data_IF_895009940027
#
_entry.id   IF_895009940027
#
_cell.length_a   1.000
_cell.length_b   1.000
_cell.length_c   1.000
_cell.angle_alpha   90.00
_cell.angle_beta   90.00
_cell.angle_gamma   90.00
#
_symmetry.space_group_name_H-M   'P 1'
#
loop_
_entity.id
_entity.type
_entity.pdbx_description
1 polymer ?
#
# COMPACT_ATOMS: atom_id res chain seq x y z
N UNK A 1 -15.90 14.64 27.85
CA UNK A 1 -14.13 14.76 27.42
C UNK A 1 -14.35 15.35 26.35
N UNK A 2 -13.76 16.26 26.09
CA UNK A 2 -13.69 17.09 24.37
C UNK A 2 -12.00 16.25 24.02
N UNK A 3 -12.33 15.69 23.30
CA UNK A 3 -11.73 15.04 22.12
C UNK A 3 -10.78 16.26 21.72
N UNK A 4 -9.77 15.60 21.54
CA UNK A 4 -8.25 16.48 21.40
C UNK A 4 -8.24 16.76 20.19
N UNK A 5 -8.13 17.97 19.95
CA UNK A 5 -8.58 18.21 18.52
C UNK A 5 -7.17 19.12 18.25
N UNK A 6 -6.80 17.83 16.98
CA UNK A 6 -5.16 18.09 16.33
C UNK A 6 -5.24 20.04 15.36
N UNK A 7 -4.34 20.32 15.68
CA UNK A 7 -4.49 21.66 15.50
C UNK A 7 -2.83 21.57 14.09
N UNK A 8 -3.09 21.96 13.24
CA UNK A 8 -2.20 21.97 12.01
C UNK A 8 -1.41 23.77 11.84
N UNK A 9 -0.15 23.34 11.89
CA UNK A 9 1.04 25.07 12.59
C UNK A 9 0.85 24.98 10.80
N UNK A 10 1.46 24.40 9.93
CA UNK A 10 1.60 24.74 8.80
C UNK A 10 0.61 25.28 7.96
N UNK A 11 0.56 26.43 7.03
CA UNK A 11 -0.35 26.74 6.21
C UNK A 11 -0.27 25.99 4.94
N UNK A 12 0.37 25.29 5.02
CA UNK A 12 0.18 24.16 3.43
C UNK A 12 0.02 23.43 3.78
N UNK A 13 0.28 22.61 5.42
CA UNK A 13 -0.32 21.14 5.97
C UNK A 13 -2.31 21.52 5.43
N UNK A 14 -2.50 22.63 6.58
CA UNK A 14 -3.69 22.96 6.43
C UNK A 14 -4.87 23.31 5.23
N UNK A 15 -4.00 23.78 3.94
CA UNK A 15 -4.09 23.79 2.55
C UNK A 15 -4.67 22.24 2.50
N UNK A 16 -3.88 20.99 2.15
CA UNK A 16 -3.66 19.89 1.71
C UNK A 16 -5.20 19.37 2.58
N UNK A 17 -5.57 19.08 3.77
CA UNK A 17 -5.92 18.74 4.83
C UNK A 17 -7.70 19.31 4.89
N UNK A 18 -7.74 20.62 4.25
CA UNK A 18 -9.17 20.86 3.29
C UNK A 18 -9.25 20.34 2.01
N UNK A 19 -8.54 20.56 1.53
CA UNK A 19 -8.95 19.66 0.12
C UNK A 19 -9.14 18.53 -0.38
N UNK A 20 -8.19 17.81 0.78
CA UNK A 20 -8.67 16.27 0.81
C UNK A 20 -9.62 16.01 1.29
N UNK A 21 -10.05 16.91 2.21
CA UNK A 21 -11.49 16.61 3.28
C UNK A 21 -12.91 16.98 2.12
N UNK A 22 -12.89 17.88 1.42
CA UNK A 22 -13.65 18.16 0.45
C UNK A 22 -13.82 17.27 -0.40
N UNK A 23 -12.84 16.92 -1.13
CA UNK A 23 -12.77 15.59 -2.20
C UNK A 23 -13.38 14.65 -1.57
N UNK A 24 -12.86 13.94 -0.40
CA UNK A 24 -13.53 12.77 0.30
C UNK A 24 -14.92 12.75 0.70
N UNK A 25 -15.45 14.33 1.37
CA UNK A 25 -16.58 14.28 1.68
C UNK A 25 -15.87 13.70 3.25
N UNK A 26 -15.50 14.17 4.28
CA UNK A 26 -14.49 13.64 5.13
C UNK A 26 -14.54 15.18 6.15
N UNK A 27 -14.02 14.98 7.41
CA UNK A 27 -13.68 15.83 8.65
C UNK A 27 -12.23 15.99 8.06
N UNK A 28 -11.72 17.33 8.29
CA UNK A 28 -10.40 17.54 8.74
C UNK A 28 -9.83 16.53 9.35
N UNK A 29 -9.85 16.08 10.62
CA UNK A 29 -9.56 15.16 11.85
C UNK A 29 -9.85 13.60 10.64
N UNK A 30 -10.84 13.61 10.38
CA UNK A 30 -10.78 11.94 9.55
C UNK A 30 -9.41 11.76 8.31
N UNK A 31 -9.54 12.43 7.81
CA UNK A 31 -8.32 12.87 6.67
C UNK A 31 -6.93 12.50 7.66
N UNK A 32 -6.54 13.50 8.38
CA UNK A 32 -5.18 13.72 8.79
C UNK A 32 -4.91 12.42 9.31
N UNK A 33 -5.88 11.37 10.55
CA UNK A 33 -6.13 10.50 10.91
C UNK A 33 -5.63 9.56 10.10
N UNK A 34 -6.53 9.27 8.76
CA UNK A 34 -5.81 8.25 7.95
C UNK A 34 -4.65 8.51 7.32
N UNK A 35 -4.33 9.60 7.28
CA UNK A 35 -2.94 10.24 6.33
C UNK A 35 -2.11 9.37 7.04
N UNK A 36 -1.80 9.62 8.24
CA UNK A 36 -0.64 9.71 9.53
C UNK A 36 -0.85 8.06 9.69
N UNK A 37 -2.09 6.63 9.94
CA UNK A 37 -2.08 5.61 10.19
C UNK A 37 -1.13 5.41 8.57
N UNK A 38 -1.67 5.82 7.47
CA UNK A 38 -1.12 5.25 6.06
C UNK A 38 0.43 5.51 5.97
N UNK A 39 0.74 6.73 6.30
CA UNK A 39 2.23 6.93 6.33
C UNK A 39 2.73 6.24 7.54
N UNK A 40 2.26 6.15 8.44
CA UNK A 40 3.15 5.08 9.65
C UNK A 40 3.11 3.81 8.73
N UNK A 41 1.81 2.86 8.46
CA UNK A 41 1.95 1.78 7.99
C UNK A 41 3.00 1.72 6.49
N UNK A 42 3.07 2.75 5.77
CA UNK A 42 4.55 2.94 4.99
C UNK A 42 5.82 2.98 5.58
N UNK A 43 6.19 3.36 6.97
CA UNK A 43 7.32 3.80 7.21
C UNK A 43 7.89 2.46 8.37
N UNK A 44 6.47 2.23 8.81
CA UNK A 44 6.68 0.99 10.12
C UNK A 44 6.79 -0.34 9.59
N UNK A 45 8.45 -0.82 9.64
CA UNK A 45 8.67 -2.40 9.33
C UNK A 45 8.89 -2.57 8.08
N UNK A 46 8.98 -1.88 6.85
CA UNK A 46 9.52 -2.02 5.50
C UNK A 46 11.12 -1.74 5.53
N UNK A 47 11.59 -3.21 5.76
CA UNK A 47 12.91 -3.52 5.02
C UNK A 47 12.90 -2.26 3.48
N UNK A 48 14.33 -1.49 3.78
CA UNK A 48 14.87 -0.58 2.79
C UNK A 48 14.90 -1.72 1.09
N UNK A 49 14.12 -1.06 0.50
CA UNK A 49 13.91 -1.80 -0.76
C UNK A 49 15.48 -2.43 -0.77
N UNK A 50 16.61 -1.72 -0.66
CA UNK A 50 17.93 -2.04 -1.17
C UNK A 50 18.57 -3.37 0.01
N UNK A 51 18.44 -3.31 1.20
CA UNK A 51 18.40 -4.55 2.20
C UNK A 51 17.61 -5.65 1.89
N UNK A 52 16.09 -5.56 1.60
CA UNK A 52 15.29 -6.74 0.83
C UNK A 52 16.30 -7.24 -0.09
N UNK A 53 16.42 -6.79 -1.29
CA UNK A 53 17.17 -6.94 -2.10
C UNK A 53 18.18 -7.86 -2.08
N UNK A 54 18.91 -7.44 -1.18
CA UNK A 54 20.55 -8.17 -0.71
C UNK A 54 20.02 -9.15 0.12
N UNK A 55 18.99 -9.20 0.65
CA UNK A 55 18.83 -10.65 1.76
C UNK A 55 18.41 -11.28 0.85
N UNK A 56 17.83 -11.23 0.03
CA UNK A 56 16.90 -12.12 -1.18
C UNK A 56 18.18 -12.68 -1.82
N UNK A 57 18.83 -12.14 -2.44
CA UNK A 57 20.02 -12.15 -3.22
C UNK A 57 21.02 -13.12 -2.81
N UNK A 58 21.21 -12.99 -1.14
CA UNK A 58 21.46 -13.77 -0.15
C UNK A 58 21.40 -14.97 -0.33
N UNK A 59 20.24 -15.21 0.27
CA UNK A 59 19.03 -16.63 -0.23
C UNK A 59 18.86 -16.71 -1.06
N UNK A 60 19.67 -18.05 -1.55
CA UNK A 60 19.54 -18.93 -2.69
C UNK A 60 18.23 -19.21 -2.30
N UNK A 61 16.71 -18.32 -3.25
CA UNK A 61 15.60 -18.91 -3.36
C UNK A 61 15.55 -20.07 -3.73
N UNK A 62 14.21 -21.03 -3.71
CA UNK A 62 14.46 -22.39 -4.52
C UNK A 62 14.00 -22.06 -5.95
N UNK A 63 14.29 -22.81 -6.39
CA UNK A 63 14.28 -22.67 -8.09
C UNK A 63 13.11 -23.18 -8.55
N UNK A 64 11.98 -21.89 -8.79
CA UNK A 64 10.91 -22.20 -9.46
C UNK A 64 10.56 -22.90 -11.02
N UNK A 65 10.38 -24.11 -10.93
CA UNK A 65 9.80 -24.32 -12.54
C UNK A 65 8.62 -23.82 -13.18
N UNK A 66 8.87 -22.87 -13.64
CA UNK A 66 7.91 -21.90 -14.36
C UNK A 66 6.99 -22.72 -14.72
N UNK A 67 7.68 -23.83 -15.71
CA UNK A 67 7.06 -24.61 -16.80
C UNK A 67 5.98 -25.76 -15.94
N UNK A 68 6.42 -25.95 -14.78
CA UNK A 68 5.68 -26.80 -13.99
C UNK A 68 4.01 -26.48 -13.68
N UNK A 69 4.19 -24.89 -13.07
CA UNK A 69 3.21 -23.93 -12.70
C UNK A 69 2.12 -23.73 -14.14
N UNK A 70 2.73 -23.57 -15.22
CA UNK A 70 2.00 -22.80 -16.59
C UNK A 70 1.63 -24.16 -16.78
N UNK A 71 1.90 -25.63 -16.86
CA UNK A 71 1.22 -26.74 -17.04
C UNK A 71 -0.07 -26.95 -16.27
N UNK A 72 0.39 -27.06 -15.13
CA UNK A 72 -1.04 -26.96 -13.84
C UNK A 72 -1.68 -26.19 -14.28
N UNK A 73 -1.47 -24.60 -13.90
CA UNK A 73 -2.43 -23.59 -13.89
C UNK A 73 -3.47 -23.68 -15.97
N UNK A 74 -2.89 -24.56 -16.71
CA UNK A 74 -3.60 -24.28 -18.08
C UNK A 74 -4.50 -24.84 -18.10
N UNK A 75 -5.55 -24.45 -18.30
CA UNK A 75 -6.85 -24.62 -18.67
C UNK A 75 -7.48 -25.01 -19.97
N UNK A 76 -6.97 -25.50 -21.37
CA UNK A 76 -7.43 -26.19 -22.15
C UNK A 76 -8.98 -25.47 -22.40
N UNK A 77 -9.21 -23.93 -23.11
CA UNK A 77 -10.40 -23.59 -23.75
C UNK A 77 -11.08 -25.27 -24.44
N UNK A 78 -11.56 -25.49 -24.87
CA UNK A 78 -12.36 -26.45 -25.77
C UNK A 78 -12.71 -26.04 -27.07
N UNK A 79 -12.71 -24.99 -27.32
CA UNK A 79 -13.67 -24.14 -28.41
C UNK A 79 -15.02 -24.30 -28.35
N UNK A 80 -15.80 -23.65 -29.20
CA UNK A 80 -17.52 -23.55 -29.83
C UNK A 80 -17.18 -25.06 -30.49
N UNK A 81 -17.96 -26.07 -30.30
CA UNK A 81 -18.13 -27.35 -31.27
C UNK A 81 -19.11 -26.35 -32.13
N UNK A 82 -18.66 -26.36 -33.44
CA UNK A 82 -18.95 -25.78 -34.63
C UNK A 82 -19.93 -26.78 -35.62
#
# INVERSE_FOLDING_TARGET
>A
MAEPQLSVRSARARDIAHRLAQREKRTVAQVVERALERYEASEAEREPAAEFYARMRAEPGDDVDLMEIINEARKPHTGIDL
#
